data_IF_332905085188
#
_entry.id   IF_332905085188
#
_cell.length_a   1.000
_cell.length_b   1.000
_cell.length_c   1.000
_cell.angle_alpha   90.00
_cell.angle_beta   90.00
_cell.angle_gamma   90.00
#
_symmetry.space_group_name_H-M   'P 1'
#
loop_
_entity.id
_entity.type
_entity.pdbx_description
1 polymer ?
#
# COMPACT_ATOMS: atom_id res chain seq x y z
N UNK A 1 -37.25 -36.74 21.17
CA UNK A 1 -35.64 -36.07 21.19
C UNK A 1 -35.03 -36.97 19.95
N UNK A 2 -35.11 -35.96 19.31
CA UNK A 2 -34.54 -35.82 17.66
C UNK A 2 -33.68 -35.15 17.77
N UNK A 3 -32.44 -35.23 17.70
CA UNK A 3 -30.97 -34.31 17.46
C UNK A 3 -30.89 -34.33 16.27
N UNK A 4 -30.86 -32.54 15.93
CA UNK A 4 -30.86 -32.32 14.29
C UNK A 4 -29.45 -32.69 13.72
N UNK A 5 -28.88 -33.30 12.98
CA UNK A 5 -27.91 -33.42 12.16
C UNK A 5 -27.00 -32.34 11.44
N UNK A 6 -25.58 -32.22 12.37
CA UNK A 6 -25.23 -31.12 12.26
C UNK A 6 -24.36 -31.48 11.12
N UNK A 7 -24.88 -31.00 9.49
CA UNK A 7 -24.29 -31.71 8.51
C UNK A 7 -23.07 -30.35 8.20
N UNK A 8 -22.39 -30.46 9.26
CA UNK A 8 -21.14 -29.06 9.27
C UNK A 8 -19.87 -30.22 9.29
N UNK A 9 -18.72 -29.99 8.80
CA UNK A 9 -17.34 -30.73 8.95
C UNK A 9 -17.38 -32.08 8.09
N UNK A 10 -17.44 -32.53 6.60
CA UNK A 10 -15.64 -32.06 6.14
C UNK A 10 -15.26 -31.76 5.14
N UNK A 11 -15.35 -30.77 4.30
CA UNK A 11 -14.11 -30.36 2.94
C UNK A 11 -13.60 -28.92 3.55
N UNK A 12 -12.41 -28.74 4.37
CA UNK A 12 -11.68 -27.74 4.15
C UNK A 12 -11.00 -28.29 2.97
N UNK A 13 -11.31 -27.56 2.20
CA UNK A 13 -10.34 -27.69 0.64
C UNK A 13 -9.13 -27.00 1.03
N UNK A 14 -8.06 -27.65 1.08
CA UNK A 14 -7.13 -27.64 1.57
C UNK A 14 -6.36 -26.10 0.94
N UNK A 15 -6.21 -25.20 1.64
CA UNK A 15 -5.88 -23.49 1.48
C UNK A 15 -4.91 -23.69 0.50
N UNK A 16 -4.61 -23.35 -0.53
CA UNK A 16 -3.42 -23.33 -1.31
C UNK A 16 -2.33 -22.38 -0.07
N UNK A 17 -1.27 -23.16 0.44
CA UNK A 17 -0.13 -22.69 0.86
C UNK A 17 0.39 -22.09 0.32
N UNK A 18 0.49 -20.20 1.00
CA UNK A 18 1.11 -18.87 0.83
C UNK A 18 2.50 -18.96 0.19
N UNK A 19 2.97 -19.81 -1.00
CA UNK A 19 4.22 -20.24 -1.31
C UNK A 19 4.53 -19.43 -2.48
N UNK A 20 4.85 -18.29 -2.58
CA UNK A 20 6.08 -17.70 -2.78
C UNK A 20 6.26 -16.27 -2.03
N UNK A 21 6.98 -15.86 -1.26
CA UNK A 21 7.87 -14.90 -0.66
C UNK A 21 8.90 -14.43 -1.86
N UNK A 22 8.63 -14.13 -2.66
CA UNK A 22 9.83 -13.28 -3.17
C UNK A 22 10.34 -13.04 -2.48
N UNK A 23 11.85 -13.05 -2.57
CA UNK A 23 12.73 -12.38 -2.00
C UNK A 23 12.71 -11.31 -2.71
N UNK A 24 11.63 -10.02 -2.35
CA UNK A 24 12.06 -8.55 -3.25
C UNK A 24 13.57 -8.63 -2.55
N UNK A 25 14.40 -7.92 -3.58
CA UNK A 25 15.73 -7.70 -3.25
C UNK A 25 15.30 -5.72 -2.36
N UNK A 26 16.57 -5.80 -1.75
CA UNK A 26 16.38 -4.57 -1.23
C UNK A 26 15.95 -3.46 -1.58
N UNK A 27 16.47 -3.45 -3.20
CA UNK A 27 16.28 -2.28 -4.10
C UNK A 27 14.23 -2.10 -4.27
N UNK A 28 14.26 -3.69 -4.54
CA UNK A 28 12.87 -3.48 -4.56
C UNK A 28 11.72 -2.96 -3.65
N UNK A 29 12.06 -3.55 -2.50
CA UNK A 29 11.88 -3.07 -1.27
C UNK A 29 11.62 -1.71 -0.58
N UNK A 30 12.80 -1.01 -1.32
CA UNK A 30 13.13 0.44 -1.21
C UNK A 30 12.17 1.21 -1.98
N UNK A 31 11.91 0.73 -3.73
CA UNK A 31 10.94 1.31 -4.38
C UNK A 31 9.48 0.91 -3.87
N UNK A 32 9.51 0.05 -3.41
CA UNK A 32 7.69 -0.26 -2.95
C UNK A 32 7.80 0.60 -1.59
N UNK A 33 8.33 0.75 -1.26
CA UNK A 33 8.16 1.64 0.02
C UNK A 33 7.94 3.43 -0.28
N UNK A 34 9.22 3.78 -1.15
CA UNK A 34 9.35 4.70 -1.88
C UNK A 34 7.72 5.59 -2.65
N UNK A 35 7.29 3.98 -3.42
CA UNK A 35 6.06 4.35 -4.00
C UNK A 35 4.54 4.76 -3.02
N UNK A 36 4.67 3.74 -1.99
CA UNK A 36 3.94 3.63 -1.29
C UNK A 36 3.63 4.87 -0.31
N UNK A 37 4.82 5.96 0.10
CA UNK A 37 5.05 6.74 0.69
C UNK A 37 4.58 8.17 0.03
N UNK A 38 5.09 7.99 -1.25
CA UNK A 38 4.48 9.27 -2.53
C UNK A 38 2.69 9.02 -2.56
N UNK A 39 2.12 7.50 -2.49
CA UNK A 39 1.11 7.77 -2.75
C UNK A 39 0.13 7.78 -1.23
N UNK A 40 0.72 7.74 -0.05
CA UNK A 40 0.23 8.30 0.68
C UNK A 40 0.08 9.75 1.05
N UNK A 41 1.24 10.34 0.93
CA UNK A 41 1.39 11.90 0.81
C UNK A 41 0.20 12.81 -0.68
N UNK A 42 0.38 11.92 -1.56
CA UNK A 42 -0.45 12.55 -2.10
C UNK A 42 -2.06 12.00 -2.09
N UNK A 43 -2.11 11.31 -1.35
CA UNK A 43 -3.89 11.31 -0.96
C UNK A 43 -3.75 12.05 0.47
N UNK A 44 -2.68 12.69 1.29
CA UNK A 44 -3.27 13.63 2.38
C UNK A 44 -3.22 14.73 1.70
N UNK A 45 -2.40 15.01 0.83
CA UNK A 45 -2.38 16.32 0.25
C UNK A 45 -3.75 16.92 -0.88
N UNK A 46 -3.92 16.14 -1.29
CA UNK A 46 -5.50 15.70 -2.22
C UNK A 46 -6.92 15.77 -0.87
N UNK A 47 -6.46 15.23 0.86
CA UNK A 47 -7.74 15.29 1.70
C UNK A 47 -7.44 16.39 2.21
N UNK A 48 -6.40 17.70 2.22
CA UNK A 48 -6.26 18.23 3.04
C UNK A 48 -6.44 20.31 2.16
N UNK A 49 -6.00 19.64 0.70
CA UNK A 49 -5.85 20.77 -0.09
C UNK A 49 -6.86 20.94 -1.52
N UNK A 50 -7.32 19.84 -1.57
CA UNK A 50 -7.84 19.90 -2.74
C UNK A 50 -7.14 19.17 -4.20
N UNK A 51 -5.86 19.68 -3.95
CA UNK A 51 -5.07 19.51 -5.14
C UNK A 51 -3.74 19.20 -4.53
N UNK A 52 -2.90 19.08 -5.56
CA UNK A 52 -1.20 18.46 -4.89
C UNK A 52 -0.52 20.76 -5.58
N UNK A 53 -0.24 21.16 -4.57
CA UNK A 53 0.63 22.30 -4.89
C UNK A 53 2.06 22.29 -4.54
N UNK A 54 3.24 21.67 -5.72
CA UNK A 54 4.27 21.86 -5.70
C UNK A 54 4.60 23.34 -5.14
N UNK A 55 4.04 24.35 -5.45
CA UNK A 55 4.63 25.09 -4.77
C UNK A 55 4.83 25.60 -3.46
N UNK A 56 3.65 24.91 -2.91
CA UNK A 56 2.97 25.32 -1.40
C UNK A 56 4.35 24.01 -0.80
N UNK A 57 4.55 23.20 -1.58
CA UNK A 57 5.72 22.20 -1.06
C UNK A 57 7.35 22.43 -1.08
N UNK A 58 7.24 23.68 -1.84
CA UNK A 58 8.69 24.20 -1.95
C UNK A 58 8.73 25.42 -1.16
N UNK A 59 7.90 25.84 -0.65
CA UNK A 59 7.92 26.92 0.55
C UNK A 59 7.53 26.23 1.67
N UNK A 60 6.87 25.01 1.80
CA UNK A 60 6.88 24.07 3.44
C UNK A 60 8.49 23.42 3.90
N UNK A 61 9.10 23.35 2.84
CA UNK A 61 10.66 23.53 2.73
C UNK A 61 10.44 21.68 2.50
N UNK A 62 9.54 21.21 1.82
CA UNK A 62 10.01 19.38 1.31
C UNK A 62 10.85 19.86 0.23
N UNK A 63 12.17 18.63 0.23
CA UNK A 63 13.38 18.15 -0.27
C UNK A 63 12.75 18.70 -1.74
N UNK A 64 13.84 18.94 -2.72
CA UNK A 64 13.36 18.88 -4.07
C UNK A 64 13.49 17.64 -4.79
N UNK A 65 14.30 16.83 -4.15
CA UNK A 65 14.30 15.76 -4.67
C UNK A 65 13.00 14.44 -4.20
N UNK A 66 12.56 14.85 -3.17
CA UNK A 66 10.63 14.85 -2.67
C UNK A 66 9.89 15.20 -3.89
N UNK A 67 10.12 16.71 -4.30
CA UNK A 67 9.01 16.71 -5.25
C UNK A 67 9.03 16.47 -6.71
N UNK A 68 10.70 16.01 -6.94
CA UNK A 68 10.53 15.69 -8.40
C UNK A 68 10.19 14.09 -8.37
N UNK A 69 10.45 13.52 -7.26
CA UNK A 69 9.68 12.48 -7.70
C UNK A 69 8.22 11.83 -7.29
N UNK A 70 7.41 13.41 -6.82
CA UNK A 70 6.12 13.06 -7.18
C UNK A 70 5.29 13.52 -8.29
N UNK A 71 6.45 14.47 -8.99
CA UNK A 71 6.17 15.03 -10.27
C UNK A 71 6.41 13.70 -11.32
N UNK A 72 7.09 12.82 -11.33
CA UNK A 72 7.44 11.47 -11.89
C UNK A 72 6.62 10.38 -11.51
N UNK A 73 6.05 10.44 -10.49
CA UNK A 73 5.54 9.62 -10.34
C UNK A 73 3.25 9.53 -10.44
#
# INVERSE_FOLDING_TARGET
MAIESINCLTQITGVKTTAKRHSKSEAELLDHATKNLLRALKRDMLKKDGRINYEKLRKDGYSERLLAKLEQA
#
